data_IF_958313111492
#
_entry.id   IF_958313111492
#
_cell.length_a   1.000
_cell.length_b   1.000
_cell.length_c   1.000
_cell.angle_alpha   90.00
_cell.angle_beta   90.00
_cell.angle_gamma   90.00
#
_symmetry.space_group_name_H-M   'P 1'
#
loop_
_entity.id
_entity.type
_entity.pdbx_description
1 polymer ?
#
# COMPACT_ATOMS: atom_id res chain seq x y z
N UNK A 1 5.08 -11.99 -6.91
CA UNK A 1 4.11 -11.91 -7.90
C UNK A 1 5.21 -11.62 -9.35
N UNK A 2 4.31 -12.86 -10.39
CA UNK A 2 4.41 -12.46 -11.65
C UNK A 2 4.04 -11.47 -12.50
N UNK A 3 4.30 -10.11 -12.95
CA UNK A 3 3.33 -8.86 -13.67
C UNK A 3 3.53 -8.94 -14.84
N UNK A 4 2.34 -9.77 -15.46
CA UNK A 4 2.00 -9.53 -17.36
C UNK A 4 0.75 -9.74 -17.15
N UNK A 5 0.21 -9.18 -18.63
CA UNK A 5 -0.66 -9.00 -19.30
C UNK A 5 -0.66 -10.21 -20.17
N UNK A 6 -1.92 -11.05 -20.29
CA UNK A 6 -2.10 -12.09 -21.20
C UNK A 6 -2.85 -11.77 -22.60
N UNK A 7 -1.93 -11.62 -23.29
CA UNK A 7 -2.47 -11.07 -24.72
C UNK A 7 -2.97 -12.46 -25.09
N UNK A 8 -3.58 -12.09 -26.61
CA UNK A 8 -4.66 -12.65 -27.34
C UNK A 8 -4.04 -14.11 -27.80
N UNK A 9 -2.67 -13.97 -27.62
CA UNK A 9 -1.40 -14.82 -28.49
C UNK A 9 -0.64 -15.28 -26.87
N UNK A 10 -1.22 -15.66 -25.64
CA UNK A 10 -0.78 -16.06 -24.57
C UNK A 10 0.84 -16.00 -24.25
N UNK A 11 1.41 -14.95 -24.39
CA UNK A 11 2.50 -14.96 -24.34
C UNK A 11 2.15 -13.81 -22.78
N UNK A 12 2.86 -14.10 -21.82
CA UNK A 12 3.41 -13.11 -20.92
C UNK A 12 4.14 -12.04 -21.15
N UNK A 13 3.55 -10.62 -21.07
CA UNK A 13 4.09 -9.36 -21.24
C UNK A 13 4.86 -8.60 -20.02
N UNK A 14 5.52 -8.20 -19.50
CA UNK A 14 6.04 -7.62 -18.11
C UNK A 14 5.33 -5.96 -18.22
N UNK A 15 4.83 -6.19 -17.09
CA UNK A 15 4.20 -4.85 -16.35
C UNK A 15 5.00 -4.39 -15.16
N UNK A 16 4.73 -3.00 -15.22
CA UNK A 16 4.88 -2.44 -13.84
C UNK A 16 3.90 -3.33 -12.75
N UNK A 17 4.88 -2.77 -11.50
CA UNK A 17 4.27 -4.09 -10.51
C UNK A 17 3.14 -2.92 -9.44
N UNK A 18 3.55 -1.80 -9.67
CA UNK A 18 2.13 -0.75 -8.78
C UNK A 18 0.48 -0.77 -9.43
N UNK A 19 1.37 -0.68 -11.14
CA UNK A 19 0.12 -0.10 -11.86
C UNK A 19 -0.74 -1.19 -12.56
N UNK A 20 0.45 -2.06 -13.34
CA UNK A 20 0.14 -3.68 -14.25
C UNK A 20 -0.02 -2.72 -15.47
N UNK A 21 0.64 -1.65 -15.88
CA UNK A 21 0.48 -0.92 -17.00
C UNK A 21 1.93 -1.60 -17.89
N UNK A 22 2.17 -2.04 -19.06
CA UNK A 22 3.26 -2.34 -20.15
C UNK A 22 3.58 -0.88 -20.33
N UNK A 23 2.46 0.04 -20.59
CA UNK A 23 3.62 1.50 -21.11
C UNK A 23 4.23 2.30 -20.02
N UNK A 24 5.35 2.95 -20.75
CA UNK A 24 6.52 3.71 -20.53
C UNK A 24 6.41 4.79 -20.66
N UNK A 25 5.52 5.69 -20.64
CA UNK A 25 5.12 7.09 -20.92
C UNK A 25 6.55 8.39 -20.79
N UNK A 26 7.13 8.99 -21.35
CA UNK A 26 8.36 9.97 -20.91
C UNK A 26 8.04 10.95 -19.48
N UNK A 27 8.72 10.86 -18.89
CA UNK A 27 8.64 11.17 -17.49
C UNK A 27 9.51 12.75 -17.67
N UNK A 28 8.74 13.66 -17.32
CA UNK A 28 9.02 15.26 -16.96
C UNK A 28 9.27 15.37 -15.58
N UNK A 29 10.09 16.49 -15.35
CA UNK A 29 10.63 17.07 -13.82
C UNK A 29 9.20 18.34 -13.66
N UNK A 30 9.07 17.54 -12.19
CA UNK A 30 7.50 18.49 -11.92
C UNK A 30 7.91 19.89 -11.65
N UNK A 31 9.29 20.31 -11.45
CA UNK A 31 9.82 22.12 -11.19
C UNK A 31 9.72 22.48 -12.49
N UNK A 32 10.57 21.94 -13.80
CA UNK A 32 10.95 22.68 -14.71
C UNK A 32 9.87 21.85 -16.12
N UNK A 33 8.76 20.91 -15.98
CA UNK A 33 8.23 20.34 -17.21
C UNK A 33 9.15 20.13 -18.02
N UNK A 34 10.19 19.74 -18.16
CA UNK A 34 11.31 19.22 -18.79
C UNK A 34 11.18 17.86 -19.17
N UNK A 35 11.54 16.74 -20.24
CA UNK A 35 11.67 15.79 -20.38
C UNK A 35 12.49 15.19 -19.51
N UNK A 36 12.71 14.11 -18.77
CA UNK A 36 14.12 13.74 -18.24
C UNK A 36 14.74 12.52 -18.70
N UNK A 37 15.51 12.93 -20.32
CA UNK A 37 16.27 11.91 -20.65
C UNK A 37 17.25 10.63 -20.12
N UNK A 38 17.82 11.12 -19.14
CA UNK A 38 18.53 10.74 -18.24
C UNK A 38 18.11 11.06 -16.93
N UNK A 39 17.48 10.03 -16.21
CA UNK A 39 17.05 10.24 -14.39
C UNK A 39 18.67 10.08 -13.52
N UNK A 40 18.56 11.56 -13.06
CA UNK A 40 20.05 12.04 -11.97
C UNK A 40 19.33 11.04 -10.61
N UNK A 41 20.26 11.22 -9.84
CA UNK A 41 20.24 10.59 -8.52
C UNK A 41 19.34 10.99 -7.60
N UNK A 42 19.04 12.60 -7.62
CA UNK A 42 18.44 13.29 -7.13
C UNK A 42 17.01 13.14 -6.91
N UNK A 43 16.53 12.67 -7.93
CA UNK A 43 15.42 12.59 -9.03
C UNK A 43 14.88 11.12 -8.64
N UNK A 44 13.02 10.76 -8.55
CA UNK A 44 13.06 9.73 -8.16
C UNK A 44 11.46 10.00 -9.10
N UNK A 45 10.62 8.44 -9.61
CA UNK A 45 9.42 8.82 -10.21
C UNK A 45 8.10 8.89 -9.10
N UNK A 46 7.17 9.96 -8.97
CA UNK A 46 5.89 9.72 -8.08
C UNK A 46 4.87 9.24 -9.09
N UNK A 47 4.81 9.40 -10.50
CA UNK A 47 4.06 8.46 -11.31
C UNK A 47 4.72 8.49 -12.39
N UNK A 48 4.11 7.28 -13.52
CA UNK A 48 4.77 7.16 -14.88
C UNK A 48 5.55 8.31 -15.47
N UNK A 49 4.28 9.13 -15.45
CA UNK A 49 4.92 10.59 -16.51
C UNK A 49 5.39 11.53 -15.43
N UNK A 50 5.63 11.44 -14.31
CA UNK A 50 6.13 12.84 -13.54
C UNK A 50 7.01 12.33 -12.33
N UNK A 51 8.76 12.82 -12.53
CA UNK A 51 9.64 13.03 -11.67
C UNK A 51 10.03 14.08 -10.36
N UNK A 52 9.94 13.96 -9.12
CA UNK A 52 10.56 14.45 -8.11
C UNK A 52 11.73 14.51 -7.76
N UNK A 53 11.70 15.60 -6.46
CA UNK A 53 12.58 14.92 -5.64
C UNK A 53 12.93 14.01 -5.14
N UNK A 54 13.41 13.42 -4.25
CA UNK A 54 13.54 12.42 -3.58
C UNK A 54 12.98 12.59 -1.93
N UNK A 55 12.98 13.89 -1.99
CA UNK A 55 12.79 14.84 -0.46
C UNK A 55 11.04 14.87 -0.80
N UNK A 56 10.95 14.63 -1.59
CA UNK A 56 8.91 14.90 -1.75
C UNK A 56 8.43 14.10 -0.87
N UNK A 57 7.19 14.61 -0.16
CA UNK A 57 6.32 14.09 1.15
C UNK A 57 5.60 13.30 0.26
N UNK A 58 5.57 13.06 -0.46
CA UNK A 58 4.19 11.96 -1.06
C UNK A 58 5.15 10.93 -1.09
N UNK A 59 6.29 11.27 -1.42
CA UNK A 59 7.90 9.44 -1.28
C UNK A 59 7.76 9.16 0.12
N UNK A 60 7.82 10.43 0.90
CA UNK A 60 7.72 9.89 2.39
C UNK A 60 6.43 9.41 2.67
N UNK A 61 5.00 9.58 2.49
CA UNK A 61 4.17 8.90 2.47
C UNK A 61 4.16 7.74 2.31
N UNK A 62 4.33 7.25 1.06
CA UNK A 62 5.14 5.71 0.42
C UNK A 62 5.95 5.43 0.88
N UNK A 63 6.65 5.42 1.73
CA UNK A 63 7.89 4.92 2.65
C UNK A 63 7.29 4.32 3.67
N UNK A 64 6.58 5.25 4.19
CA UNK A 64 5.71 4.82 5.68
C UNK A 64 4.71 3.87 5.40
N UNK A 65 3.98 3.31 3.89
CA UNK A 65 3.02 2.27 3.60
C UNK A 65 3.98 1.12 3.35
N UNK A 66 4.70 1.73 2.55
CA UNK A 66 5.88 0.26 2.26
C UNK A 66 6.25 -0.38 3.70
N UNK A 67 6.89 0.55 4.46
CA UNK A 67 7.21 -0.11 5.59
C UNK A 67 6.29 -0.94 6.58
N UNK A 68 4.73 -0.08 6.63
CA UNK A 68 3.82 -0.84 7.13
C UNK A 68 3.14 -2.02 6.39
N UNK A 69 3.24 -2.11 5.40
CA UNK A 69 3.17 -3.47 4.42
C UNK A 69 4.32 -4.67 4.82
N UNK A 70 5.27 -3.99 4.96
CA UNK A 70 6.37 -5.10 5.45
C UNK A 70 6.28 -5.47 6.57
N UNK A 71 5.57 -5.13 7.48
CA UNK A 71 5.18 -5.31 9.21
C UNK A 71 4.26 -5.97 9.03
N UNK A 72 2.79 -5.71 8.32
CA UNK A 72 2.09 -7.02 8.01
C UNK A 72 2.16 -8.02 7.61
N UNK A 73 3.42 -8.07 6.42
CA UNK A 73 3.73 -9.46 6.12
C UNK A 73 4.85 -10.35 7.12
N UNK A 74 5.49 -9.44 8.21
CA UNK A 74 6.14 -9.97 9.04
C UNK A 74 5.17 -10.84 10.15
N UNK A 75 4.62 -9.68 10.68
CA UNK A 75 3.44 -10.20 11.63
C UNK A 75 2.64 -11.84 11.06
N UNK A 76 2.22 -11.53 9.49
CA UNK A 76 1.46 -12.76 8.96
C UNK A 76 2.33 -14.40 8.95
N UNK A 77 3.98 -14.03 9.37
CA UNK A 77 4.89 -15.09 9.65
C UNK A 77 4.97 -15.31 10.98
N UNK A 78 4.84 -14.45 12.21
CA UNK A 78 4.67 -14.99 13.43
C UNK A 78 3.44 -15.43 13.66
N UNK A 79 2.55 -14.98 13.75
CA UNK A 79 0.59 -14.80 13.76
C UNK A 79 0.21 -15.93 13.32
N UNK A 80 -0.31 -16.93 14.16
CA UNK A 80 -1.36 -17.82 12.99
C UNK A 80 -2.83 -17.72 12.62
N UNK A 81 -3.63 -18.31 12.89
CA UNK A 81 -5.09 -18.32 12.29
C UNK A 81 -5.49 -17.40 14.04
N UNK A 82 -6.14 -16.68 14.06
CA UNK A 82 -7.36 -16.30 12.94
C UNK A 82 -6.82 -14.93 12.57
N UNK A 83 -5.71 -14.93 12.94
CA UNK A 83 -5.00 -12.92 12.70
C UNK A 83 -4.83 -13.25 10.62
N UNK A 84 -4.40 -14.24 10.58
CA UNK A 84 -4.03 -14.21 8.56
C UNK A 84 -4.90 -13.26 7.55
N UNK A 85 -6.25 -14.24 8.09
CA UNK A 85 -7.25 -13.05 6.49
C UNK A 85 -7.13 -11.44 7.11
N UNK A 86 -7.03 -10.83 8.35
CA UNK A 86 -7.14 -9.29 8.73
C UNK A 86 -5.43 -8.81 8.27
N UNK A 87 -4.59 -9.71 8.34
CA UNK A 87 -3.70 -8.81 8.21
C UNK A 87 -3.00 -8.90 6.49
N UNK A 88 -3.77 -9.80 5.67
CA UNK A 88 -3.63 -10.01 4.86
C UNK A 88 -4.69 -8.91 4.09
N UNK A 89 -5.78 -8.52 4.43
CA UNK A 89 -6.70 -7.62 3.73
C UNK A 89 -5.99 -5.99 4.23
N UNK A 90 -5.27 -5.77 5.63
CA UNK A 90 -4.53 -4.81 5.84
C UNK A 90 -3.54 -4.52 4.81
N UNK A 91 -2.96 -5.52 4.61
CA UNK A 91 -1.69 -5.42 3.12
C UNK A 91 -2.07 -5.12 1.87
N UNK A 92 -3.76 -5.75 1.74
CA UNK A 92 -3.85 -5.52 0.44
C UNK A 92 -4.58 -3.73 0.54
N UNK A 93 -4.95 -3.79 1.55
CA UNK A 93 -5.95 -2.03 1.44
C UNK A 93 -4.40 -1.07 1.53
N UNK A 94 -3.20 -1.30 1.96
CA UNK A 94 -2.27 -0.06 2.10
C UNK A 94 -1.51 -0.40 0.74
N UNK A 95 -1.58 -1.75 0.01
CA UNK A 95 -1.10 -1.43 -1.65
C UNK A 95 -2.05 -0.95 -2.48
N UNK A 96 -3.28 -1.02 -2.29
CA UNK A 96 -4.57 -0.17 -3.27
C UNK A 96 -4.40 1.66 -2.44
N UNK A 97 -3.93 1.76 -1.60
CA UNK A 97 -3.61 3.10 -1.15
C UNK A 97 -2.38 3.51 -2.05
N UNK A 98 -1.56 3.12 -1.74
CA UNK A 98 0.01 3.18 -2.95
C UNK A 98 -0.48 3.31 -4.24
N UNK A 99 -1.13 2.15 -4.76
CA UNK A 99 -1.30 2.21 -6.05
C UNK A 99 -2.39 3.28 -6.41
N UNK A 100 -3.17 3.80 -5.59
CA UNK A 100 -4.13 4.70 -6.05
C UNK A 100 -3.26 6.00 -6.11
N UNK A 101 -2.45 6.58 -4.96
CA UNK A 101 -1.82 7.64 -5.37
C UNK A 101 -0.71 7.67 -6.34
N UNK A 102 -0.30 6.04 -6.68
CA UNK A 102 0.68 6.48 -7.58
C UNK A 102 -0.12 6.87 -9.53
N UNK A 103 -1.78 6.20 -9.43
CA UNK A 103 -1.99 6.67 -10.48
C UNK A 103 -2.72 7.67 -10.69
N UNK A 104 -2.59 8.72 -9.29
CA UNK A 104 -3.41 9.25 -9.18
C UNK A 104 -5.13 9.27 -9.22
N UNK A 105 -5.87 8.34 -8.71
CA UNK A 105 -6.87 7.99 -9.02
C UNK A 105 -7.63 7.86 -7.40
N UNK A 106 -9.47 8.05 -7.44
CA UNK A 106 -9.89 7.60 -5.86
C UNK A 106 -9.46 6.70 -5.43
N UNK A 107 -9.44 6.33 -4.25
CA UNK A 107 -9.26 5.35 -3.29
C UNK A 107 -10.74 4.57 -3.56
N UNK A 108 -10.90 3.10 -3.76
CA UNK A 108 -11.99 2.36 -4.15
C UNK A 108 -12.57 1.73 -3.13
N UNK A 109 -13.39 1.61 -2.63
CA UNK A 109 -14.20 0.98 -1.48
C UNK A 109 -13.61 -0.28 -0.96
N UNK A 110 -13.22 -0.49 0.39
CA UNK A 110 -13.07 -1.87 0.47
C UNK A 110 -12.75 -2.17 2.03
N UNK A 111 -13.29 -3.65 2.21
CA UNK A 111 -13.68 -4.36 3.42
C UNK A 111 -12.14 -4.77 4.25
N UNK A 112 -12.16 -4.90 5.12
CA UNK A 112 -11.51 -5.36 6.08
C UNK A 112 -12.13 -6.93 6.43
N UNK A 113 -11.42 -7.68 6.21
CA UNK A 113 -12.43 -9.22 6.88
C UNK A 113 -14.06 -9.43 6.24
N UNK A 114 -14.21 -8.64 5.46
CA UNK A 114 -15.93 -7.99 5.26
C UNK A 114 -16.52 -7.41 6.12
N UNK A 115 -15.45 -6.34 7.05
CA UNK A 115 -16.01 -4.93 7.66
C UNK A 115 -16.01 -3.99 6.55
N UNK A 116 -16.71 -3.42 6.63
CA UNK A 116 -16.84 -2.14 5.96
C UNK A 116 -16.20 -0.53 6.88
N UNK A 117 -15.89 0.53 6.14
CA UNK A 117 -15.74 1.69 7.29
C UNK A 117 -16.16 2.32 8.29
N UNK A 118 -17.53 2.08 8.06
CA UNK A 118 -18.66 1.90 9.30
C UNK A 118 -18.35 1.42 9.83
N UNK A 119 -18.67 -0.36 9.95
CA UNK A 119 -18.29 -1.96 11.27
C UNK A 119 -17.04 -1.35 11.85
N UNK A 120 -15.83 -0.96 10.75
CA UNK A 120 -14.55 -0.65 11.74
C UNK A 120 -14.89 1.02 12.58
N UNK A 121 -15.33 1.98 11.90
CA UNK A 121 -15.17 3.14 13.31
C UNK A 121 -16.32 2.33 14.64
N UNK A 122 -17.31 1.75 14.11
CA UNK A 122 -18.15 1.18 14.94
C UNK A 122 -17.85 -0.01 16.39
N UNK A 123 -16.94 -0.66 15.95
CA UNK A 123 -15.76 -1.44 16.48
C UNK A 123 -14.77 -1.24 17.30
N UNK A 124 -13.98 0.05 16.56
CA UNK A 124 -12.62 0.71 17.19
C UNK A 124 -13.48 1.51 18.67
N UNK A 125 -14.99 2.43 18.16
CA UNK A 125 -15.49 3.16 19.04
C UNK A 125 -15.75 2.95 20.30
N UNK A 126 -16.59 1.42 20.11
CA UNK A 126 -17.38 0.83 21.22
C UNK A 126 -16.63 -0.47 21.22
N UNK A 127 -15.70 -1.38 21.61
CA UNK A 127 -15.07 -1.75 21.89
C UNK A 127 -15.59 -2.94 22.91
N UNK A 128 -15.89 -2.62 24.33
CA UNK A 128 -16.39 -3.39 25.11
C UNK A 128 -17.44 -3.56 24.08
N UNK A 129 -18.55 -3.01 23.87
CA UNK A 129 -19.64 -3.52 23.53
C UNK A 129 -19.45 -5.01 22.25
N UNK A 130 -18.56 -4.95 21.60
CA UNK A 130 -18.42 -5.44 20.40
C UNK A 130 -17.22 -6.96 20.22
N UNK A 131 -16.37 -6.78 21.24
CA UNK A 131 -15.50 -7.19 21.50
C UNK A 131 -14.85 -7.74 22.85
N UNK A 132 -16.19 -6.80 23.62
CA UNK A 132 -16.09 -7.62 24.98
C UNK A 132 -14.71 -7.05 26.10
N UNK A 133 -14.02 -6.52 25.87
CA UNK A 133 -12.73 -5.42 26.40
C UNK A 133 -12.60 -4.03 26.11
N UNK A 134 -12.75 -2.91 26.97
CA UNK A 134 -12.42 -1.63 27.02
C UNK A 134 -10.73 -1.25 25.77
N UNK A 135 -11.09 -0.31 25.97
CA UNK A 135 -10.09 0.38 24.83
C UNK A 135 -8.83 -0.22 25.57
N UNK A 136 -8.07 -0.80 24.06
CA UNK A 136 -6.37 -1.14 24.81
C UNK A 136 -5.17 0.08 24.63
N UNK A 137 -4.69 -0.24 25.91
CA UNK A 137 -3.55 0.99 25.89
C UNK A 137 -2.07 -0.31 25.51
N UNK A 138 -1.08 0.53 25.08
CA UNK A 138 -0.12 -0.81 24.70
C UNK A 138 0.94 -0.66 25.82
N UNK A 139 0.77 -1.85 26.21
CA UNK A 139 1.33 -2.31 27.74
C UNK A 139 2.46 -3.43 27.46
N UNK A 140 3.35 -3.02 28.17
CA UNK A 140 5.17 -3.95 28.01
C UNK A 140 4.29 -5.52 28.45
N UNK A 141 3.36 -5.66 29.31
CA UNK A 141 2.53 -7.16 29.49
C UNK A 141 1.94 -7.79 27.74
N UNK A 142 1.81 -7.30 27.57
CA UNK A 142 1.07 -7.66 25.84
C UNK A 142 2.28 -8.14 24.66
N UNK A 143 3.82 -7.93 25.13
CA UNK A 143 4.88 -8.51 24.73
C UNK A 143 4.58 -9.86 24.52
N UNK A 144 5.49 -10.73 23.70
CA UNK A 144 5.62 -12.17 23.55
C UNK A 144 6.07 -12.97 24.66
N UNK A 145 7.22 -12.26 25.74
CA UNK A 145 7.41 -12.67 26.32
C UNK A 145 7.33 -12.40 28.19
N UNK A 146 6.43 -11.48 27.75
CA UNK A 146 5.66 -11.14 29.02
C UNK A 146 4.93 -12.11 30.00
#
# INVERSE_FOLDING_TARGET
GRLFVDDEQQQPQPVHGLTSSDEHPQACCELCRQPVAKKPDTLTHLSAEKMVAKSDPRLGFRAVLDSTIALAVWLQIELAEPWQPWLADIRSRLGNIMRADALGEPLGDQAIVGLSDEDLHRLSHQPLRYLGHDHLVPEASHGRDA
#
